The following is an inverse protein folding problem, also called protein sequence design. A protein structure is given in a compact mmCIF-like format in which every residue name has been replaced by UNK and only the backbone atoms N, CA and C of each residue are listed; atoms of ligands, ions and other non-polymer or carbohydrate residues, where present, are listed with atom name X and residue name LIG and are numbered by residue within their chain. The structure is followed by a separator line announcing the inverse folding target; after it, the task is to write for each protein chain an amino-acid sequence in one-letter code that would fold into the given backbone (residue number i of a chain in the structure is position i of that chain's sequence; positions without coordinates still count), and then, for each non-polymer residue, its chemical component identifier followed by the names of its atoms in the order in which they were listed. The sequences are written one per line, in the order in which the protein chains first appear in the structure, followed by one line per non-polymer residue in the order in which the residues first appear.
data_IF_718846323816
#
_entry.id   IF_718846323816
#
_cell.length_a   1.000
_cell.length_b   1.000
_cell.length_c   1.000
_cell.angle_alpha   90.00
_cell.angle_beta   90.00
_cell.angle_gamma   90.00
#
_symmetry.space_group_name_H-M   'P 1'
#
loop_
_entity.id
_entity.type
_entity.pdbx_description
1 polymer ?
#
# COMPACT_ATOMS: atom_id res chain seq x y z
N UNK A 1 -4.31 11.34 0.07
CA UNK A 1 -4.19 12.86 0.01
C UNK A 1 -3.28 13.20 -1.08
N UNK A 2 -3.88 14.48 -1.11
CA UNK A 2 -3.19 15.37 -2.26
C UNK A 2 -1.61 15.27 -2.44
N UNK A 3 -0.52 15.73 -3.23
CA UNK A 3 0.84 15.58 -3.31
C UNK A 3 0.98 16.15 -1.74
N UNK A 4 2.12 16.41 -1.21
CA UNK A 4 2.27 17.54 -0.24
C UNK A 4 2.98 18.64 -1.05
N UNK A 5 2.10 19.92 -0.92
CA UNK A 5 2.27 21.23 -1.22
C UNK A 5 4.15 21.56 -0.75
N UNK A 6 4.01 21.23 0.79
CA UNK A 6 5.50 21.47 0.46
C UNK A 6 6.82 20.38 0.34
N UNK A 7 6.22 19.28 0.09
CA UNK A 7 7.54 18.70 -0.63
C UNK A 7 7.76 19.17 -2.13
N UNK A 8 6.31 19.10 -2.29
CA UNK A 8 6.00 19.58 -4.43
C UNK A 8 7.14 20.99 -4.41
N UNK A 9 6.67 22.09 -3.29
CA UNK A 9 7.64 23.15 -3.54
C UNK A 9 9.11 23.25 -3.32
N UNK A 10 9.50 22.08 -2.43
CA UNK A 10 10.72 21.65 -2.16
C UNK A 10 11.58 20.45 -3.47
N UNK A 11 10.83 20.13 -4.20
CA UNK A 11 10.97 18.85 -5.30
C UNK A 11 12.73 19.81 -6.27
N UNK A 12 13.81 18.85 -6.51
CA UNK A 12 14.60 19.30 -7.17
C UNK A 12 14.20 18.94 -8.71
N UNK A 13 15.04 19.33 -10.11
CA UNK A 13 14.57 19.15 -10.94
C UNK A 13 15.13 17.11 -10.68
N UNK A 14 14.52 16.83 -11.66
CA UNK A 14 14.10 15.15 -11.83
C UNK A 14 14.90 15.24 -13.41
N UNK A 15 16.00 13.58 -13.26
CA UNK A 15 16.80 13.03 -14.38
C UNK A 15 16.08 13.12 -15.58
N UNK A 16 15.06 12.74 -15.68
CA UNK A 16 14.06 13.08 -17.18
C UNK A 16 12.58 13.28 -16.95
N UNK A 17 12.66 13.53 -17.81
CA UNK A 17 11.26 13.85 -17.90
C UNK A 17 9.89 12.45 -18.21
N UNK A 18 8.63 12.41 -18.25
CA UNK A 18 7.99 11.10 -18.56
C UNK A 18 7.96 11.40 -20.21
N UNK A 19 7.87 10.42 -20.86
CA UNK A 19 7.42 10.85 -22.17
C UNK A 19 6.73 9.04 -22.87
N UNK A 20 5.89 9.39 -23.44
CA UNK A 20 4.73 8.73 -23.84
C UNK A 20 5.93 7.62 -24.91
N UNK A 21 5.64 6.46 -25.35
CA UNK A 21 6.24 5.83 -25.96
C UNK A 21 5.23 5.18 -26.86
N UNK A 22 4.03 5.29 -26.44
CA UNK A 22 3.26 4.41 -27.43
C UNK A 22 3.02 5.44 -29.17
N UNK A 23 2.83 4.54 -30.16
CA UNK A 23 2.85 4.88 -31.48
C UNK A 23 1.25 5.19 -31.78
N UNK A 24 1.46 6.05 -32.51
CA UNK A 24 -0.12 6.73 -33.28
C UNK A 24 -1.35 5.18 -33.36
N UNK A 25 -0.66 4.36 -33.92
CA UNK A 25 -1.30 2.98 -34.20
C UNK A 25 -1.45 2.43 -32.60
N UNK A 26 -0.79 2.24 -32.24
CA UNK A 26 -1.22 1.82 -30.38
C UNK A 26 -2.05 2.63 -29.72
N UNK A 27 -2.24 3.43 -30.11
CA UNK A 27 -3.29 4.48 -29.73
C UNK A 27 -4.81 4.46 -30.27
N UNK A 28 -4.90 4.08 -31.23
CA UNK A 28 -5.80 3.89 -32.77
C UNK A 28 -6.09 2.13 -32.50
N UNK A 29 -5.10 1.50 -31.51
CA UNK A 29 -6.19 0.13 -31.32
C UNK A 29 -5.54 -0.75 -29.57
N UNK A 30 -5.87 1.13 -29.27
CA UNK A 30 -5.70 1.06 -26.98
C UNK A 30 -5.84 -0.39 -26.81
N UNK A 31 -7.35 -0.21 -27.04
CA UNK A 31 -8.06 -1.86 -26.02
C UNK A 31 -7.54 -3.15 -26.37
N UNK A 32 -7.00 -3.52 -27.88
CA UNK A 32 -6.03 -4.92 -27.73
C UNK A 32 -4.78 -4.32 -27.44
N UNK A 33 -4.14 -3.28 -27.18
CA UNK A 33 -3.00 -3.46 -26.77
C UNK A 33 -2.81 -3.37 -25.49
N UNK A 34 -4.14 -3.09 -24.51
CA UNK A 34 -4.11 -2.81 -22.97
C UNK A 34 -4.44 -4.12 -23.19
N UNK A 35 -5.31 -5.43 -23.68
CA UNK A 35 -5.30 -6.30 -23.61
C UNK A 35 -4.38 -7.85 -23.62
N UNK A 36 -3.38 -7.17 -24.52
CA UNK A 36 -2.46 -8.36 -25.14
C UNK A 36 -1.40 -7.82 -23.73
N UNK A 37 -0.97 -6.71 -23.55
CA UNK A 37 -0.41 -6.25 -22.38
C UNK A 37 -0.56 -7.07 -21.09
N UNK A 38 -1.98 -6.99 -20.63
CA UNK A 38 -2.32 -7.63 -19.64
C UNK A 38 -2.02 -9.19 -19.52
N UNK A 39 -2.02 -9.79 -20.74
CA UNK A 39 -2.45 -11.12 -20.92
C UNK A 39 -0.51 -11.61 -20.99
N UNK A 40 0.18 -11.09 -21.80
CA UNK A 40 1.23 -10.83 -21.28
C UNK A 40 2.39 -10.82 -20.43
N UNK A 41 2.01 -9.76 -20.10
CA UNK A 41 2.36 -9.59 -18.05
C UNK A 41 2.05 -10.48 -17.07
N UNK A 42 0.76 -10.96 -16.98
CA UNK A 42 0.41 -12.33 -16.29
C UNK A 42 0.71 -13.23 -16.91
N UNK A 43 1.03 -13.84 -17.75
CA UNK A 43 1.46 -14.90 -18.28
C UNK A 43 2.86 -15.38 -18.08
N UNK A 44 3.77 -14.11 -17.78
CA UNK A 44 5.49 -14.18 -17.38
C UNK A 44 5.50 -14.06 -15.89
N UNK A 45 4.50 -13.06 -15.29
CA UNK A 45 4.52 -13.24 -13.98
C UNK A 45 4.35 -14.58 -13.78
N UNK A 46 3.49 -15.28 -14.20
CA UNK A 46 2.86 -16.82 -13.70
C UNK A 46 3.50 -17.94 -13.86
N UNK A 47 4.19 -17.83 -14.90
CA UNK A 47 5.58 -18.62 -15.04
C UNK A 47 6.37 -18.48 -14.23
N UNK A 48 7.08 -17.31 -13.34
CA UNK A 48 8.21 -16.97 -13.39
C UNK A 48 9.22 -16.54 -14.00
N UNK A 49 9.17 -15.71 -14.92
CA UNK A 49 9.82 -15.68 -16.42
C UNK A 49 10.95 -14.48 -16.05
N UNK A 50 11.96 -14.22 -16.56
CA UNK A 50 12.77 -13.23 -15.88
C UNK A 50 12.37 -11.82 -16.82
N UNK A 51 12.97 -10.78 -16.37
CA UNK A 51 12.52 -9.55 -16.59
C UNK A 51 13.27 -9.34 -18.33
N UNK A 52 12.17 -8.84 -19.11
CA UNK A 52 12.40 -8.67 -20.54
C UNK A 52 13.75 -7.49 -20.13
N UNK A 53 14.47 -6.63 -21.13
CA UNK A 53 15.26 -5.01 -20.86
C UNK A 53 14.52 -4.31 -21.11
N UNK A 54 13.32 -4.63 -21.86
CA UNK A 54 12.10 -3.34 -21.90
C UNK A 54 11.26 -3.18 -20.48
N UNK A 55 11.19 -4.21 -19.55
CA UNK A 55 10.46 -4.56 -18.26
C UNK A 55 11.93 -3.84 -17.30
N UNK A 56 13.03 -4.09 -17.61
CA UNK A 56 13.85 -3.22 -16.84
C UNK A 56 14.14 -1.66 -17.30
N UNK A 57 14.44 -1.65 -18.22
CA UNK A 57 14.40 -0.43 -18.70
C UNK A 57 13.34 0.69 -17.76
N UNK A 58 12.03 -0.01 -18.23
CA UNK A 58 10.58 0.97 -17.60
C UNK A 58 10.94 0.93 -15.64
N UNK A 59 11.08 0.21 -15.43
CA UNK A 59 11.82 0.23 -13.87
C UNK A 59 12.63 1.27 -13.55
N UNK A 60 13.95 1.17 -14.40
CA UNK A 60 14.72 2.12 -14.01
C UNK A 60 14.52 3.66 -14.71
N UNK A 61 14.22 3.79 -15.32
CA UNK A 61 13.19 4.72 -16.39
C UNK A 61 12.37 5.65 -15.10
N UNK A 62 11.24 4.89 -14.57
CA UNK A 62 10.39 5.15 -13.49
C UNK A 62 11.30 5.75 -12.38
N UNK A 63 12.37 5.06 -11.96
CA UNK A 63 13.42 5.92 -11.11
C UNK A 63 14.00 6.98 -11.05
N UNK A 64 14.33 7.18 -12.75
CA UNK A 64 14.92 7.84 -13.28
C UNK A 64 14.20 9.38 -13.45
N UNK A 65 12.90 9.11 -13.07
CA UNK A 65 11.95 10.61 -13.50
C UNK A 65 11.59 11.40 -12.55
N UNK A 66 12.03 10.53 -10.68
CA UNK A 66 11.48 10.88 -9.61
C UNK A 66 12.72 11.02 -9.13
N UNK A 67 14.11 10.54 -9.32
CA UNK A 67 15.20 10.80 -8.77
C UNK A 67 15.84 12.41 -9.06
N UNK A 68 16.54 13.02 -7.84
CA UNK A 68 17.11 14.35 -8.09
C UNK A 68 18.44 14.20 -9.16
N UNK A 69 18.71 15.29 -9.72
CA UNK A 69 19.91 15.16 -11.16
C UNK A 69 20.96 15.00 -10.55
N UNK A 70 20.86 15.72 -9.16
CA UNK A 70 22.57 15.81 -8.18
C UNK A 70 22.44 14.25 -7.65
N UNK A 71 22.06 13.29 -7.81
CA UNK A 71 22.23 12.44 -7.11
C UNK A 71 22.67 10.67 -7.62
N UNK A 72 23.58 10.27 -6.82
CA UNK A 72 24.41 9.59 -7.09
C UNK A 72 24.20 7.79 -7.31
N UNK A 73 23.57 7.56 -8.29
CA UNK A 73 22.91 5.96 -7.98
C UNK A 73 23.53 4.94 -9.06
N UNK A 74 24.06 4.12 -8.48
CA UNK A 74 24.76 3.41 -10.10
C UNK A 74 23.53 2.14 -10.32
N UNK A 75 23.42 2.80 -11.73
CA UNK A 75 22.18 2.14 -12.25
C UNK A 75 22.31 0.82 -13.14
N UNK A 76 23.76 0.88 -13.30
CA UNK A 76 24.03 -0.82 -14.04
C UNK A 76 23.80 -1.51 -12.57
N UNK A 77 24.47 -1.19 -11.74
CA UNK A 77 24.30 -2.55 -10.38
C UNK A 77 22.97 -2.33 -10.54
N UNK A 78 22.07 -1.73 -9.93
CA UNK A 78 20.79 -1.76 -9.78
C UNK A 78 19.72 -2.64 -11.01
N UNK A 79 20.42 -2.56 -12.06
CA UNK A 79 19.67 -3.13 -13.53
C UNK A 79 20.11 -4.65 -13.36
N UNK A 80 21.59 -4.66 -12.85
CA UNK A 80 21.93 -6.51 -12.94
C UNK A 80 21.03 -6.79 -11.28
N UNK A 81 20.96 -6.45 -10.75
CA UNK A 81 20.43 -6.67 -9.20
C UNK A 81 18.75 -7.10 -9.61
N UNK A 82 18.18 -5.63 -10.41
CA UNK A 82 16.90 -6.26 -10.90
C UNK A 82 16.80 -7.26 -11.87
N UNK A 83 17.39 -7.64 -12.71
CA UNK A 83 17.63 -8.68 -13.59
C UNK A 83 17.62 -10.28 -13.37
N UNK A 84 18.19 -10.22 -12.09
CA UNK A 84 18.82 -11.62 -11.22
C UNK A 84 17.39 -11.75 -10.30
N UNK A 85 16.63 -11.05 -10.31
CA UNK A 85 15.65 -11.14 -9.17
C UNK A 85 14.28 -11.08 -8.91
N UNK A 86 13.90 -10.09 -9.93
CA UNK A 86 12.66 -9.57 -10.46
C UNK A 86 11.59 -10.48 -10.60
N UNK A 87 11.83 -11.61 -11.12
CA UNK A 87 11.04 -13.03 -11.04
C UNK A 87 10.65 -13.75 -10.47
N UNK A 88 11.70 -13.57 -9.28
CA UNK A 88 11.65 -14.90 -8.23
C UNK A 88 10.39 -14.37 -7.32
N UNK A 89 10.01 -15.38 -7.18
CA UNK A 89 8.74 -15.64 -6.00
C UNK A 89 9.09 -14.25 -4.42
N UNK A 90 8.03 -13.32 -4.58
CA UNK A 90 8.36 -12.11 -3.44
C UNK A 90 7.66 -13.24 -1.61
N UNK A 91 7.25 -14.39 -1.64
CA UNK A 91 7.30 -15.30 -0.54
C UNK A 91 8.16 -15.79 -0.12
N UNK A 92 9.32 -15.66 -1.29
CA UNK A 92 10.64 -16.06 -0.42
C UNK A 92 11.10 -15.22 0.31
N UNK A 93 10.64 -15.24 1.66
CA UNK A 93 11.27 -13.74 2.30
C UNK A 93 12.33 -13.38 2.88
N UNK A 94 13.70 -14.67 2.92
CA UNK A 94 14.93 -14.65 3.37
C UNK A 94 15.67 -13.92 2.23
N UNK A 95 15.25 -14.46 0.70
CA UNK A 95 15.78 -14.17 -0.71
C UNK A 95 15.20 -12.75 -1.09
N UNK A 96 14.06 -12.02 -0.74
CA UNK A 96 13.80 -10.98 -0.62
C UNK A 96 14.31 -9.59 0.40
N UNK A 97 14.71 -10.67 1.26
CA UNK A 97 15.46 -9.44 2.50
C UNK A 97 16.66 -9.45 2.01
N UNK A 98 17.65 -10.18 1.44
CA UNK A 98 19.06 -10.00 1.50
C UNK A 98 19.29 -9.02 -0.15
N UNK A 99 18.16 -9.26 -1.02
CA UNK A 99 18.33 -8.37 -1.68
C UNK A 99 17.54 -6.76 -1.60
N UNK A 100 16.78 -7.10 -0.51
CA UNK A 100 16.64 -5.26 -0.09
C UNK A 100 17.28 -4.64 0.58
N UNK A 101 18.68 -5.56 1.04
CA UNK A 101 19.59 -4.84 1.67
C UNK A 101 20.44 -4.67 0.20
N UNK A 102 20.82 -5.18 -0.76
CA UNK A 102 21.97 -4.90 -1.81
C UNK A 102 21.12 -3.89 -2.21
N UNK A 103 19.34 -3.56 -2.30
CA UNK A 103 18.96 -2.18 -3.13
C UNK A 103 19.02 -0.68 -2.66
N UNK A 104 19.27 -1.56 -1.09
CA UNK A 104 19.57 -0.42 -0.07
C UNK A 104 20.55 0.51 -0.24
N UNK A 105 21.82 -0.68 -0.38
CA UNK A 105 23.12 -0.05 -0.57
C UNK A 105 23.32 0.82 -2.12
N UNK A 106 22.21 0.50 -2.86
CA UNK A 106 22.35 1.24 -4.28
C UNK A 106 21.59 2.73 -4.05
N UNK A 107 20.40 2.94 -3.58
CA UNK A 107 19.34 3.55 -3.92
C UNK A 107 19.24 4.61 -2.40
N UNK A 108 19.59 3.88 -1.50
CA UNK A 108 19.89 4.91 0.05
C UNK A 108 20.87 4.36 0.37
N UNK A 109 22.44 4.41 0.22
CA UNK A 109 23.54 4.22 0.92
C UNK A 109 24.05 4.59 2.06
N UNK A 110 23.51 6.12 2.61
CA UNK A 110 22.98 6.98 3.63
C UNK A 110 21.76 6.94 4.67
N UNK A 111 21.07 5.73 3.86
CA UNK A 111 19.76 6.18 5.07
C UNK A 111 19.15 7.05 3.67
N UNK A 112 17.77 7.21 4.54
CA UNK A 112 16.58 8.25 4.08
C UNK A 112 17.16 9.71 4.06
N UNK A 113 18.22 9.89 3.38
CA UNK A 113 18.30 11.56 3.28
C UNK A 113 17.20 11.81 2.66
N UNK A 114 17.38 13.44 1.93
CA UNK A 114 16.72 14.42 1.32
C UNK A 114 16.65 13.99 0.06
N UNK A 115 17.64 13.92 -0.42
CA UNK A 115 17.37 13.08 -1.85
C UNK A 115 16.57 12.07 -1.96
N UNK A 116 16.95 10.70 -1.34
CA UNK A 116 16.29 9.49 -0.83
C UNK A 116 14.66 9.90 -0.36
N UNK A 117 14.40 10.79 0.10
CA UNK A 117 12.99 10.90 0.77
C UNK A 117 12.61 11.55 -0.69
N UNK A 118 12.95 12.49 -1.65
CA UNK A 118 11.99 12.87 -2.80
C UNK A 118 11.93 11.92 -3.69
N UNK A 119 12.65 9.91 -4.07
CA UNK A 119 12.29 8.92 -4.76
C UNK A 119 11.22 8.70 -3.91
N UNK A 120 11.11 8.39 -2.73
CA UNK A 120 10.19 7.67 -1.92
C UNK A 120 8.98 8.48 -1.53
N UNK A 121 8.86 10.10 -2.42
CA UNK A 121 7.70 10.72 -1.47
C UNK A 121 6.56 10.51 -0.85
N UNK A 122 5.75 10.44 -1.96
CA UNK A 122 4.12 9.28 -1.81
C UNK A 122 4.13 8.88 -0.79
N UNK A 123 5.53 7.36 -0.70
CA UNK A 123 5.48 6.17 -0.07
C UNK A 123 5.26 7.27 1.55
N UNK A 124 6.56 8.02 1.69
CA UNK A 124 6.91 8.49 3.23
C UNK A 124 5.95 9.87 3.33
N UNK A 125 5.40 10.33 2.72
CA UNK A 125 4.07 11.48 3.03
C UNK A 125 2.53 10.95 3.59
N UNK A 126 2.53 9.60 2.21
CA UNK A 126 1.01 9.61 2.55
C UNK A 126 0.70 8.09 3.59
N UNK A 127 2.86 7.71 3.96
CA UNK A 127 2.74 6.82 4.55
C UNK A 127 2.99 7.76 6.52
N UNK A 128 2.90 8.82 6.75
CA UNK A 128 3.17 9.75 7.58
C UNK A 128 4.59 9.01 8.15
N UNK A 129 5.53 8.90 7.58
CA UNK A 129 6.64 8.87 8.06
C UNK A 129 7.25 9.57 9.00
N UNK A 130 7.11 11.04 8.83
CA UNK A 130 7.75 12.19 9.67
C UNK A 130 6.96 12.32 10.69
N UNK A 131 5.54 11.85 10.62
CA UNK A 131 4.97 11.80 12.10
C UNK A 131 5.53 10.55 12.81
N UNK A 132 5.36 9.46 12.35
CA UNK A 132 5.84 8.70 13.25
C UNK A 132 7.64 8.81 13.76
N UNK A 133 8.43 9.13 12.85
CA UNK A 133 9.69 9.37 13.86
C UNK A 133 10.08 10.63 14.88
N UNK A 134 9.16 11.72 14.63
CA UNK A 134 8.25 12.74 15.37
C UNK A 134 8.00 12.00 16.28
N UNK A 135 7.35 11.16 16.46
CA UNK A 135 6.49 10.27 17.80
C UNK A 135 7.24 9.67 18.62
N UNK A 136 8.12 9.12 17.70
CA UNK A 136 9.45 8.58 18.26
C UNK A 136 10.64 8.97 18.88
N UNK A 137 11.09 10.21 18.44
CA UNK A 137 12.33 11.12 19.00
C UNK A 137 11.54 11.66 20.01
N UNK A 138 9.87 11.92 20.40
CA UNK A 138 9.51 12.36 21.55
C UNK A 138 9.82 11.46 22.65
N UNK A 139 9.15 10.00 22.51
CA UNK A 139 9.23 9.13 23.25
C UNK A 139 10.98 8.33 23.45
N UNK A 140 11.84 8.49 22.35
CA UNK A 140 13.03 7.67 23.21
C UNK A 140 13.62 8.48 24.43
N UNK A 141 13.17 9.95 24.66
CA UNK A 141 12.95 9.95 26.20
C UNK A 141 12.59 9.80 27.11
N UNK A 142 11.95 8.83 26.73
CA UNK A 142 11.00 7.95 28.30
C UNK A 142 11.76 6.70 28.18
N UNK A 143 12.60 6.31 27.59
CA UNK A 143 13.26 4.59 27.47
C UNK A 143 12.84 3.58 27.99
N UNK A 144 11.15 3.19 27.32
CA UNK A 144 10.52 2.19 28.16
C UNK A 144 9.77 1.60 27.37
N UNK A 145 9.08 1.96 26.20
CA UNK A 145 8.22 1.96 25.60
C UNK A 145 8.84 1.45 23.92
N UNK A 146 8.16 -0.06 24.02
CA UNK A 146 8.25 -0.79 22.48
C UNK A 146 7.63 -0.24 21.65
N UNK A 147 8.15 0.18 20.42
CA UNK A 147 7.09 -0.10 19.46
C UNK A 147 6.50 -0.68 18.85
N UNK A 148 5.22 -0.43 18.21
CA UNK A 148 4.45 -1.37 17.46
C UNK A 148 5.08 -1.76 15.96
N UNK A 149 4.12 -2.90 15.92
CA UNK A 149 4.06 -3.96 14.45
C UNK A 149 2.73 -4.16 14.27
N UNK A 150 2.05 -3.40 13.43
CA UNK A 150 0.72 -3.93 13.06
C UNK A 150 0.11 -4.60 11.69
N UNK A 151 -0.73 -5.19 12.32
CA UNK A 151 -1.21 -6.05 10.68
C UNK A 151 -2.59 -5.36 10.94
N UNK A 152 -2.86 -4.85 9.65
CA UNK A 152 -4.18 -4.49 9.14
C UNK A 152 -5.07 -5.17 8.14
N UNK A 153 -6.32 -5.68 8.35
CA UNK A 153 -7.16 -6.85 7.68
C UNK A 153 -8.37 -6.23 7.73
N UNK A 154 -8.95 -7.05 6.51
CA UNK A 154 -10.46 -6.50 6.09
C UNK A 154 -10.56 -6.03 5.05
N UNK A 155 -11.78 -6.44 4.22
CA UNK A 155 -12.13 -6.21 2.79
C UNK A 155 -11.51 -4.59 2.16
N UNK A 156 -11.07 -4.37 1.13
CA UNK A 156 -11.05 -3.13 0.72
C UNK A 156 -12.48 -2.41 0.52
N UNK A 157 -12.21 -0.57 1.03
CA UNK A 157 -13.25 0.19 0.30
C UNK A 157 -13.69 -0.04 1.84
N UNK A 158 -13.47 -0.26 2.75
CA UNK A 158 -14.43 -0.40 4.18
C UNK A 158 -13.77 0.64 5.04
N UNK A 159 -13.02 2.06 4.59
CA UNK A 159 -12.24 2.55 5.55
C UNK A 159 -11.42 2.50 6.27
N UNK A 160 -10.68 1.50 6.34
CA UNK A 160 -9.62 1.29 7.23
C UNK A 160 -8.53 2.14 7.72
N UNK A 161 -7.64 2.51 6.43
CA UNK A 161 -6.60 3.55 6.83
C UNK A 161 -7.08 4.90 7.38
N UNK A 162 -8.66 5.62 7.24
CA UNK A 162 -9.34 6.61 7.71
C UNK A 162 -9.64 6.34 8.93
N UNK A 163 -9.80 5.43 9.09
CA UNK A 163 -10.48 5.04 10.78
C UNK A 163 -9.12 5.06 11.67
N UNK A 164 -8.12 4.66 10.91
CA UNK A 164 -7.01 4.87 11.60
C UNK A 164 -6.06 6.33 12.30
N UNK A 165 -6.62 7.04 11.44
CA UNK A 165 -6.15 8.35 11.12
C UNK A 165 -7.36 9.53 12.32
N UNK A 166 -8.35 8.59 12.23
CA UNK A 166 -9.46 9.02 13.55
C UNK A 166 -9.19 9.64 14.57
N UNK A 167 -9.35 10.98 15.49
CA UNK A 167 -8.81 11.28 16.52
C UNK A 167 -9.48 9.78 17.83
N UNK A 168 -10.35 9.44 17.57
CA UNK A 168 -11.09 8.40 18.43
C UNK A 168 -10.28 7.15 18.71
N UNK A 169 -9.53 6.81 17.40
CA UNK A 169 -8.98 5.58 17.07
C UNK A 169 -8.23 4.45 18.33
N UNK A 170 -7.42 5.86 18.94
CA UNK A 170 -6.65 4.96 20.16
C UNK A 170 -7.82 4.54 21.27
N UNK A 171 -8.56 5.59 21.38
CA UNK A 171 -9.93 5.03 22.35
C UNK A 171 -10.58 3.24 22.01
N UNK A 172 -10.82 3.50 20.74
CA UNK A 172 -11.61 2.16 20.46
C UNK A 172 -10.46 1.21 20.27
N UNK A 173 -9.46 1.10 20.01
CA UNK A 173 -8.42 0.40 19.81
C UNK A 173 -8.00 -0.33 20.92
N UNK A 174 -7.70 0.46 22.44
CA UNK A 174 -8.10 0.30 23.83
C UNK A 174 -9.50 -1.21 23.76
N UNK A 175 -10.53 -0.23 23.34
CA UNK A 175 -11.20 -0.94 23.81
C UNK A 175 -11.71 -2.52 23.30
N UNK A 176 -11.20 -2.60 22.31
CA UNK A 176 -10.69 -4.13 21.28
C UNK A 176 -10.10 -4.47 21.52
N UNK A 177 -8.90 -4.37 22.06
CA UNK A 177 -7.78 -5.50 22.71
C UNK A 177 -7.68 -6.12 23.31
N UNK A 178 -7.73 -7.36 22.82
CA UNK A 178 -7.17 -8.76 23.27
C UNK A 178 -5.81 -8.82 23.91
N UNK A 179 -5.63 -9.07 24.63
CA UNK A 179 -3.90 -9.64 24.86
C UNK A 179 -3.79 -10.99 24.78
N UNK A 180 -2.38 -11.49 24.57
CA UNK A 180 -2.20 -12.71 24.42
C UNK A 180 -2.46 -13.74 26.10
N UNK A 181 -2.56 -14.84 25.99
CA UNK A 181 -2.76 -15.47 27.25
C UNK A 181 -1.76 -15.32 28.22
N UNK A 182 -2.26 -14.59 29.73
CA UNK A 182 -0.94 -14.39 30.59
C UNK A 182 -0.87 -13.30 30.57
N UNK A 183 -1.08 -12.23 29.69
CA UNK A 183 -0.76 -11.11 29.61
C UNK A 183 -2.11 -9.87 30.34
N UNK A 184 -1.71 -8.51 30.42
CA UNK A 184 -2.19 -7.65 30.70
C UNK A 184 -2.28 -6.68 29.61
N UNK A 185 -3.46 -5.95 30.07
CA UNK A 185 -3.48 -4.79 29.23
C UNK A 185 -3.77 -3.72 29.53
N UNK A 186 -2.34 -2.87 30.42
CA UNK A 186 -1.97 -1.97 30.56
C UNK A 186 -1.44 -0.72 29.76
N UNK A 187 -1.72 -0.77 28.58
CA UNK A 187 -1.26 0.44 27.46
C UNK A 187 -2.22 1.68 28.31
N UNK A 188 -1.04 3.28 28.06
CA UNK A 188 -1.79 4.27 27.86
C UNK A 188 -2.52 4.49 26.49
N UNK A 189 -3.75 4.82 26.51
CA UNK A 189 -4.62 5.28 25.24
C UNK A 189 -3.61 5.73 24.43
N UNK A 190 -2.57 6.85 24.62
CA UNK A 190 -1.37 8.06 23.75
C UNK A 190 -0.33 6.99 23.35
N UNK A 191 -0.56 5.95 23.84
CA UNK A 191 0.86 4.89 23.48
C UNK A 191 0.56 3.75 22.37
N UNK A 192 -1.05 3.63 21.98
CA UNK A 192 -1.18 2.68 21.09
C UNK A 192 -1.07 3.58 19.78
N UNK A 193 -1.05 2.56 18.77
CA UNK A 193 -0.64 2.71 17.36
C UNK A 193 -1.85 3.42 16.71
N UNK A 194 -1.98 4.36 16.07
CA UNK A 194 -2.84 5.48 15.14
C UNK A 194 -1.92 5.62 14.15
N UNK A 195 -2.98 5.87 12.89
CA UNK A 195 -2.77 6.51 11.74
C UNK A 195 -1.40 7.85 12.01
N UNK A 196 -1.48 8.55 12.96
CA UNK A 196 -1.08 10.06 13.02
C UNK A 196 0.17 9.72 13.67
N UNK A 197 0.76 8.34 14.36
CA UNK A 197 1.95 8.06 15.12
C UNK A 197 2.98 6.50 14.59
N UNK A 198 2.61 6.28 13.17
CA UNK A 198 2.80 5.31 12.57
C UNK A 198 2.97 5.20 11.43
N UNK A 199 4.35 4.73 10.75
CA UNK A 199 4.50 4.38 9.18
C UNK A 199 3.42 3.40 8.47
N UNK A 200 2.74 4.25 7.54
CA UNK A 200 2.14 3.00 6.79
C UNK A 200 2.52 2.08 5.40
N UNK A 201 2.72 0.88 6.07
CA UNK A 201 3.74 0.57 4.41
C UNK A 201 2.43 0.02 3.43
N UNK A 202 2.39 1.26 2.49
CA UNK A 202 1.05 0.95 1.82
C UNK A 202 2.19 0.16 0.31
N UNK A 203 1.61 -0.96 -0.01
CA UNK A 203 2.48 -1.16 -1.54
C UNK A 203 2.13 -0.94 -2.53
N UNK A 204 0.80 -0.55 -2.40
CA UNK A 204 -0.14 0.10 -4.01
C UNK A 204 1.18 1.41 -4.19
N UNK A 205 1.52 2.31 -3.13
CA UNK A 205 2.22 3.27 -3.16
C UNK A 205 3.80 3.34 -4.03
N UNK A 206 4.17 1.80 -3.29
CA UNK A 206 5.72 1.41 -3.97
C UNK A 206 5.29 0.71 -5.37
N UNK A 207 4.57 0.31 -5.76
CA UNK A 207 4.56 -0.56 -7.21
C UNK A 207 4.08 0.58 -7.54
N UNK A 208 3.46 1.74 -7.61
CA UNK A 208 3.29 3.12 -8.71
C UNK A 208 4.67 4.26 -8.95
N UNK A 209 5.26 3.84 -7.51
CA UNK A 209 6.38 4.45 -7.68
C UNK A 209 7.83 3.77 -8.63
N UNK A 210 7.73 2.74 -8.15
CA UNK A 210 8.67 1.88 -9.32
C UNK A 210 7.97 1.48 -10.34
N UNK A 211 6.95 1.66 -10.77
CA UNK A 211 6.30 1.41 -12.24
C UNK A 211 5.72 2.90 -12.93
N UNK A 212 5.92 3.53 -12.50
CA UNK A 212 5.05 4.85 -13.17
C UNK A 212 5.23 5.00 -14.58
N UNK A 213 6.35 4.01 -15.45
CA UNK A 213 6.30 4.33 -16.69
C UNK A 213 4.71 3.30 -17.21
N UNK A 214 5.31 2.45 -16.62
CA UNK A 214 3.71 1.53 -17.03
C UNK A 214 2.07 2.10 -16.57
N UNK A 215 1.93 2.81 -15.56
CA UNK A 215 1.07 3.13 -15.30
C UNK A 215 0.40 4.11 -16.23
N UNK A 216 1.60 5.30 -16.76
CA UNK A 216 1.52 6.39 -17.92
C UNK A 216 0.82 5.99 -18.39
N UNK A 217 1.84 4.23 -19.22
CA UNK A 217 0.89 3.86 -20.23
C UNK A 217 -0.61 2.95 -20.01
N UNK A 218 -0.88 3.02 -19.28
CA UNK A 218 -2.06 2.25 -18.85
C UNK A 218 -2.99 3.56 -18.69
N UNK A 219 -2.68 4.42 -18.01
CA UNK A 219 -3.52 5.73 -18.59
C UNK A 219 -3.38 6.26 -19.78
N UNK A 220 -2.22 6.31 -20.53
CA UNK A 220 -2.77 6.64 -21.94
C UNK A 220 -3.49 5.94 -22.85
N UNK A 221 -3.41 4.64 -22.58
CA UNK A 221 -4.51 3.19 -23.30
C UNK A 221 -5.81 3.42 -23.30
N UNK A 222 -6.05 4.09 -20.95
CA UNK A 222 -7.24 4.23 -20.70
C UNK A 222 -8.17 5.80 -21.92
N UNK A 223 -6.93 6.65 -21.79
CA UNK A 223 -7.22 7.51 -22.22
C UNK A 223 -7.93 8.01 -23.69
N UNK A 224 -7.09 7.08 -24.24
CA UNK A 224 -7.74 6.93 -25.70
C UNK A 224 -8.89 6.30 -26.06
N UNK A 225 -9.31 4.86 -25.66
CA UNK A 225 -10.70 4.79 -25.32
C UNK A 225 -12.11 5.47 -24.69
N UNK A 226 -11.45 6.57 -23.52
CA UNK A 226 -12.10 7.58 -23.22
C UNK A 226 -12.23 8.72 -24.16
N UNK A 227 -11.44 9.03 -24.81
CA UNK A 227 -11.55 10.31 -25.99
C UNK A 227 -12.74 10.12 -27.40
N UNK A 228 -13.10 8.15 -27.49
CA UNK A 228 -13.54 7.70 -28.35
C UNK A 228 -15.15 7.95 -28.07
N UNK A 229 -15.49 8.08 -26.79
CA UNK A 229 -16.80 8.00 -26.17
C UNK A 229 -17.03 8.91 -25.10
N UNK A 230 -16.86 10.50 -26.45
CA UNK A 230 -17.13 12.17 -25.15
C UNK A 230 -19.10 11.78 -25.13
N UNK A 231 -19.43 11.10 -25.29
CA UNK A 231 -20.92 11.32 -24.87
C UNK A 231 -21.67 10.52 -23.69
N UNK A 232 -20.56 9.73 -22.77
CA UNK A 232 -20.89 9.51 -21.70
C UNK A 232 -20.36 9.85 -20.72
N UNK A 233 -20.50 10.70 -19.60
CA UNK A 233 -19.63 10.91 -18.47
C UNK A 233 -18.83 10.04 -17.46
N UNK A 234 -19.33 8.88 -17.76
CA UNK A 234 -18.65 7.34 -17.00
C UNK A 234 -18.00 6.70 -18.23
N UNK A 235 -16.93 6.01 -17.70
CA UNK A 235 -16.34 4.85 -18.10
C UNK A 235 -16.95 3.64 -18.43
N UNK A 236 -16.96 3.41 -19.59
CA UNK A 236 -17.78 1.81 -20.21
C UNK A 236 -17.00 0.52 -19.13
N UNK A 237 -17.90 -0.54 -18.56
CA UNK A 237 -18.10 -1.10 -17.54
C UNK A 237 -16.73 -2.26 -18.53
N UNK A 238 -16.75 -2.65 -19.77
CA UNK A 238 -15.78 -3.29 -20.44
C UNK A 238 -14.07 -2.44 -20.43
N UNK A 239 -14.18 -0.97 -20.60
CA UNK A 239 -12.85 -0.15 -20.03
C UNK A 239 -12.57 -0.49 -18.73
N UNK A 240 -13.48 -0.69 -17.76
CA UNK A 240 -13.37 -0.72 -16.52
C UNK A 240 -12.70 -2.14 -15.67
N UNK A 241 -13.42 -2.72 -16.76
CA UNK A 241 -13.09 -4.42 -16.63
C UNK A 241 -11.27 -4.45 -17.02
N UNK A 242 -10.89 -4.12 -18.54
CA UNK A 242 -9.67 -4.09 -19.09
C UNK A 242 -8.71 -3.44 -18.27
N UNK A 243 -8.97 -1.81 -17.58
CA UNK A 243 -7.98 -1.39 -16.68
C UNK A 243 -7.61 -1.70 -15.38
N UNK A 244 -8.41 -2.17 -15.19
CA UNK A 244 -8.91 -3.33 -13.85
C UNK A 244 -7.74 -4.38 -14.11
N UNK A 245 -7.69 -5.16 -14.95
CA UNK A 245 -6.95 -6.67 -15.82
C UNK A 245 -5.57 -6.18 -15.97
N UNK A 246 -4.98 -4.87 -16.52
CA UNK A 246 -4.08 -4.53 -16.51
C UNK A 246 -3.23 -3.96 -15.54
N UNK A 247 -3.85 -3.63 -14.56
CA UNK A 247 -3.55 -2.77 -13.56
C UNK A 247 -2.75 -4.25 -12.77
N UNK A 248 -3.97 -4.94 -12.25
CA UNK A 248 -3.19 -6.36 -11.90
C UNK A 248 -2.23 -7.10 -12.25
N UNK A 249 -1.74 -7.26 -13.54
CA UNK A 249 -0.61 -7.96 -14.26
C UNK A 249 0.52 -7.03 -13.76
N UNK A 250 0.17 -5.75 -13.74
CA UNK A 250 1.64 -4.35 -13.50
C UNK A 250 1.57 -5.00 -11.59
N UNK A 251 0.55 -5.39 -10.94
CA UNK A 251 0.68 -5.31 -9.65
C UNK A 251 1.51 -6.86 -9.26
N UNK A 252 0.91 -8.00 -10.22
CA UNK A 252 1.30 -8.75 -10.23
C UNK A 252 3.14 -9.20 -10.33
N UNK A 253 2.86 -8.60 -11.80
CA UNK A 253 4.39 -9.23 -12.45
C UNK A 253 5.07 -8.16 -11.45
N UNK A 254 5.27 -6.70 -11.01
CA UNK A 254 6.25 -6.45 -10.40
C UNK A 254 6.34 -6.61 -8.57
N UNK A 255 5.60 -7.47 -8.04
CA UNK A 255 5.57 -7.69 -6.73
C UNK A 255 6.70 -7.84 -5.98
N UNK A 256 7.80 -8.31 -6.38
CA UNK A 256 8.80 -8.49 -6.43
C UNK A 256 9.38 -7.42 -5.61
N UNK A 257 9.55 -6.59 -6.25
CA UNK A 257 10.38 -5.28 -6.59
C UNK A 257 9.82 -4.43 -5.31
N UNK A 258 8.60 -4.47 -5.15
CA UNK A 258 7.87 -3.35 -4.30
C UNK A 258 7.83 -4.01 -2.86
N UNK A 259 8.07 -5.56 -2.73
CA UNK A 259 8.37 -6.21 -1.18
C UNK A 259 9.90 -6.08 -1.04
N UNK A 260 10.83 -5.66 -2.01
CA UNK A 260 12.37 -5.72 -1.59
C UNK A 260 12.02 -4.10 -1.54
N UNK A 261 11.48 -3.09 -1.67
CA UNK A 261 11.49 -1.74 -1.63
C UNK A 261 11.08 -1.43 0.31
N UNK A 262 9.75 -2.84 -0.01
CA UNK A 262 8.88 -2.54 1.17
C UNK A 262 10.08 -2.41 2.64
N UNK A 263 10.96 -3.77 2.51
CA UNK A 263 11.91 -4.63 3.22
C UNK A 263 12.73 -3.24 3.87
N UNK A 264 12.85 -2.72 2.16
CA UNK A 264 14.43 -1.79 2.86
C UNK A 264 13.45 -0.95 3.76
N UNK A 265 12.84 0.27 3.64
CA UNK A 265 11.90 0.76 4.18
C UNK A 265 11.59 0.53 5.67
N UNK A 266 10.88 -1.26 5.81
CA UNK A 266 10.79 -1.81 7.10
C UNK A 266 12.05 -1.92 7.86
N UNK A 267 13.01 -1.76 7.22
CA UNK A 267 14.57 -1.90 8.26
C UNK A 267 14.81 -0.49 7.94
N UNK A 268 14.56 0.37 7.65
CA UNK A 268 15.18 1.57 7.94
C UNK A 268 13.71 1.80 9.46
N UNK A 269 12.65 1.61 9.31
CA UNK A 269 12.13 2.15 10.19
C UNK A 269 12.29 1.54 11.47
N UNK A 270 12.55 0.15 11.57
CA UNK A 270 13.59 -0.29 12.64
C UNK A 270 14.93 0.49 13.23
N UNK A 271 15.76 1.08 12.62
CA UNK A 271 16.98 1.42 13.13
C UNK A 271 16.36 2.77 13.70
N UNK A 272 15.37 3.58 13.30
CA UNK A 272 14.64 4.88 13.94
C UNK A 272 13.62 4.54 14.76
N UNK A 273 13.17 3.35 15.19
CA UNK A 273 12.83 2.24 16.12
C UNK A 273 10.91 3.49 16.05
N UNK A 274 10.26 3.37 14.94
CA UNK A 274 9.38 3.90 14.58
C UNK A 274 7.74 2.85 14.77
N UNK A 275 6.77 3.21 15.09
CA UNK A 275 5.77 1.78 14.98
C UNK A 275 5.25 1.94 13.27
N UNK A 276 5.34 0.71 13.11
CA UNK A 276 4.73 0.41 11.55
C UNK A 276 3.36 -0.38 11.28
N UNK A 277 2.98 -0.05 10.27
CA UNK A 277 1.50 -0.57 9.86
C UNK A 277 1.79 -1.56 8.48
N UNK A 278 1.25 -2.37 8.55
CA UNK A 278 1.09 -3.33 7.09
C UNK A 278 -0.17 -3.90 7.24
N UNK A 279 -0.86 -3.24 6.02
CA UNK A 279 -1.91 -3.26 5.32
C UNK A 279 -2.24 -4.75 4.50
N UNK A 280 -2.98 -5.45 4.64
CA UNK A 280 -3.68 -6.98 3.59
C UNK A 280 -4.80 -7.22 3.59
N UNK A 281 -5.15 -7.75 2.64
CA UNK A 281 -6.89 -8.63 2.54
C UNK A 281 -7.23 -9.43 3.46
N UNK A 282 -5.97 -10.14 4.37
CA UNK A 282 -6.28 -10.96 5.15
C UNK A 282 -6.32 -12.68 4.92
N UNK A 283 -6.34 -12.18 3.65
CA UNK A 283 -6.67 -13.98 2.82
C UNK A 283 -5.67 -15.10 3.42
N UNK A 284 -4.61 -14.74 3.73
CA UNK A 284 -3.73 -15.89 3.97
C UNK A 284 -2.98 -15.62 5.09
N UNK A 285 -2.84 -16.70 6.27
CA UNK A 285 -1.66 -16.90 7.52
C UNK A 285 -0.42 -16.55 7.19
N UNK A 286 0.08 -16.98 5.79
CA UNK A 286 1.41 -15.84 5.72
C UNK A 286 1.47 -15.04 6.07
N UNK A 287 0.68 -13.98 6.51
CA UNK A 287 0.68 -12.09 6.85
C UNK A 287 1.25 -12.05 8.23
N UNK A 288 0.82 -13.20 9.11
CA UNK A 288 1.30 -13.28 10.50
C UNK A 288 2.83 -14.01 10.57
N UNK A 289 2.96 -14.69 9.32
CA UNK A 289 4.37 -15.12 9.47
C UNK A 289 5.30 -13.99 8.51
N UNK A 290 4.92 -13.57 8.23
CA UNK A 290 5.26 -11.58 7.11
C UNK A 290 5.98 -10.83 8.29
N UNK A 291 5.23 -11.03 9.29
CA UNK A 291 5.48 -9.98 10.60
C UNK A 291 6.43 -10.42 11.55
N UNK A 292 6.46 -11.95 11.62
CA UNK A 292 7.16 -12.56 12.94
C UNK A 292 8.52 -12.27 11.73
N UNK A 293 8.95 -12.60 10.74
CA UNK A 293 9.80 -12.75 10.40
C UNK A 293 10.66 -11.17 10.19
N UNK A 294 10.09 -10.90 9.94
CA UNK A 294 10.93 -9.26 9.67
C UNK A 294 10.76 -8.34 11.58
N UNK A 295 9.77 -8.75 12.05
CA UNK A 295 9.78 -7.67 13.66
C UNK A 295 10.07 -8.79 14.55
N UNK A 296 10.94 -9.26 15.11
CA UNK A 296 11.49 -10.36 15.70
C UNK A 296 10.54 -9.81 17.69
N UNK A 297 10.42 -10.39 18.38
CA UNK A 297 9.69 -10.34 19.64
C UNK A 297 10.02 -9.56 20.50
N UNK A 298 11.75 -9.39 20.87
CA UNK A 298 11.88 -8.89 21.57
C UNK A 298 12.03 -6.99 21.52
N UNK A 299 11.67 -6.42 19.59
CA UNK A 299 12.12 -4.97 19.30
C UNK A 299 10.68 -4.73 19.31
N UNK A 300 9.49 -5.73 19.09
CA UNK A 300 8.58 -5.03 18.47
C UNK A 300 7.65 -5.19 19.53
N UNK A 301 5.88 -4.22 19.87
CA UNK A 301 4.69 -5.42 19.95
C UNK A 301 4.18 -5.89 19.30
N UNK A 302 3.39 -6.48 19.22
CA UNK A 302 2.44 -7.04 17.65
C UNK A 302 1.10 -7.13 17.89
N UNK A 303 0.64 -6.30 17.43
CA UNK A 303 -1.32 -5.99 16.63
C UNK A 303 -1.23 -6.38 15.59
N UNK A 304 -2.67 -7.39 15.92
CA UNK A 304 -3.69 -7.76 14.41
C UNK A 304 -4.98 -6.71 14.63
N UNK A 305 -5.33 -5.89 13.91
CA UNK A 305 -6.59 -5.56 13.50
C UNK A 305 -7.28 -6.21 12.72
N UNK A 306 -8.43 -6.49 13.00
CA UNK A 306 -9.54 -6.60 11.61
C UNK A 306 -10.34 -5.93 11.81
N UNK A 307 -10.75 -5.74 10.54
CA UNK A 307 -12.07 -4.89 9.98
C UNK A 307 -13.42 -5.71 9.65
N UNK A 308 -14.37 -5.41 10.14
CA UNK A 308 -15.36 -6.15 9.30
C UNK A 308 -16.36 -5.21 8.97
N UNK A 309 -17.56 -5.39 7.97
CA UNK A 309 -18.49 -4.37 7.62
C UNK A 309 -19.76 -5.24 7.98
N UNK A 310 -20.63 -4.25 7.83
CA UNK A 310 -21.96 -5.44 8.11
C UNK A 310 -23.12 -5.29 6.44
N UNK A 311 -22.62 -4.50 5.74
CA UNK A 311 -23.08 -4.52 4.31
C UNK A 311 -21.74 -4.47 3.18
N UNK A 312 -21.65 -5.65 2.89
CA UNK A 312 -20.30 -5.22 1.56
C UNK A 312 -20.49 -4.51 0.51
N UNK A 313 -21.91 -4.74 -0.09
CA UNK A 313 -22.29 -3.84 -0.93
C UNK A 313 -21.61 -2.37 -0.76
N UNK A 314 -21.64 -1.84 0.10
CA UNK A 314 -21.61 -0.47 0.37
C UNK A 314 -20.08 -0.50 -0.03
N UNK A 315 -19.12 -1.41 0.87
CA UNK A 315 -17.48 -1.74 0.33
C UNK A 315 -17.08 -1.40 -1.78
N UNK A 316 -18.14 -2.32 -1.75
CA UNK A 316 -18.28 -2.60 -3.28
C UNK A 316 -18.55 -1.26 -3.98
N UNK A 317 -19.28 -0.38 -4.00
CA UNK A 317 -19.63 0.62 -4.43
C UNK A 317 -18.55 1.77 -4.24
N UNK A 318 -17.80 1.87 -2.75
CA UNK A 318 -16.73 2.37 -2.62
C UNK A 318 -15.83 2.13 -3.72
N UNK A 319 -15.13 0.63 -3.83
CA UNK A 319 -14.47 0.39 -4.54
C UNK A 319 -14.35 0.97 -6.14
N UNK A 320 -15.98 1.08 -6.93
CA UNK A 320 -16.32 1.06 -8.13
C UNK A 320 -15.93 2.35 -8.40
N UNK A 321 -16.73 3.14 -7.52
CA UNK A 321 -16.81 4.85 -7.31
C UNK A 321 -14.86 5.27 -7.49
N UNK A 322 -14.06 4.83 -6.38
CA UNK A 322 -12.81 5.11 -6.64
C UNK A 322 -11.79 4.58 -7.72
N UNK A 323 -12.45 2.88 -8.23
CA UNK A 323 -11.86 3.25 -9.77
C UNK A 323 -11.81 3.71 -10.46
N UNK A 324 -13.18 4.44 -10.76
CA UNK A 324 -14.06 5.21 -11.56
C UNK A 324 -13.23 6.46 -11.69
N UNK A 325 -13.10 7.29 -10.53
CA UNK A 325 -12.03 8.19 -9.98
C UNK A 325 -10.81 8.09 -10.61
N UNK A 326 -9.90 7.38 -10.47
CA UNK A 326 -8.86 7.35 -10.40
C UNK A 326 -8.54 6.86 -11.98
N UNK A 327 -8.84 6.23 -13.00
CA UNK A 327 -9.15 6.16 -14.51
C UNK A 327 -9.29 7.78 -14.76
N UNK A 328 -9.92 8.80 -14.16
CA UNK A 328 -10.60 10.13 -14.83
C UNK A 328 -9.01 10.40 -14.17
N UNK A 329 -8.87 10.75 -12.77
CA UNK A 329 -7.27 10.92 -12.55
C UNK A 329 -6.04 10.90 -13.20
N UNK A 330 -6.44 9.41 -13.72
CA UNK A 330 -5.32 9.50 -14.11
C UNK A 330 -5.06 9.56 -15.81
N UNK A 331 -5.46 9.38 -16.62
CA UNK A 331 -5.57 10.54 -17.73
C UNK A 331 -5.24 11.86 -17.61
N UNK A 332 -5.61 12.57 -16.80
CA UNK A 332 -5.55 14.04 -16.39
C UNK A 332 -4.29 14.58 -15.72
N UNK A 333 -3.23 12.93 -15.12
CA UNK A 333 -2.09 13.00 -15.17
C UNK A 333 -0.98 13.18 -16.03
N UNK A 334 -1.62 12.46 -17.10
CA UNK A 334 -0.78 12.56 -18.48
C UNK A 334 -0.10 14.47 -18.54
N UNK A 335 -0.77 14.84 -18.55
CA UNK A 335 -0.57 16.69 -19.06
C UNK A 335 0.67 16.93 -17.68
N UNK A 336 0.50 16.40 -16.67
CA UNK A 336 1.32 16.67 -15.27
C UNK A 336 2.67 16.26 -15.04
N UNK A 337 3.40 16.13 -13.93
CA UNK A 337 4.40 16.05 -13.79
C UNK A 337 4.53 14.53 -13.02
N UNK A 338 5.20 13.71 -13.43
CA UNK A 338 5.32 12.15 -12.78
C UNK A 338 4.87 11.80 -11.87
N UNK A 339 5.07 12.99 -10.90
CA UNK A 339 4.25 12.50 -9.29
C UNK A 339 2.55 12.75 -9.51
N UNK A 340 2.28 13.32 -10.81
CA UNK A 340 1.16 13.37 -10.59
C UNK A 340 0.26 11.72 -11.21
N UNK A 341 0.94 11.35 -12.03
CA UNK A 341 0.74 9.75 -12.61
C UNK A 341 0.87 9.17 -11.63
N UNK A 342 2.37 9.41 -10.62
CA UNK A 342 2.33 8.65 -9.34
C UNK A 342 1.16 8.36 -8.00
N UNK A 343 0.47 9.52 -8.20
CA UNK A 343 -0.77 9.94 -7.59
C UNK A 343 -2.28 9.74 -7.56
N UNK A 344 -2.25 10.10 -8.74
CA UNK A 344 -3.17 9.22 -9.55
C UNK A 344 -3.99 7.62 -9.08
N UNK A 345 -2.90 6.74 -8.63
CA UNK A 345 -3.52 5.54 -8.31
C UNK A 345 -4.34 5.57 -6.66
N UNK A 346 -5.43 5.36 -6.56
CA UNK A 346 -5.98 5.46 -5.48
C UNK A 346 -6.32 4.13 -4.72
N UNK A 347 -5.82 3.39 -5.39
CA UNK A 347 -5.69 1.81 -4.45
C UNK A 347 -4.67 0.35 -5.10
N UNK A 348 -5.21 -0.36 -4.71
CA UNK A 348 -4.84 -1.83 -5.22
C UNK A 348 -5.27 -2.05 -6.86
N UNK A 349 -5.37 -3.40 -6.90
CA UNK A 349 -5.40 -3.98 -8.90
C UNK A 349 -6.91 -4.11 -8.83
N UNK A 350 -7.84 -5.07 -7.92
CA UNK A 350 -8.95 -5.65 -8.11
C UNK A 350 -10.13 -4.70 -7.91
N UNK A 351 -11.05 -4.82 -8.79
CA UNK A 351 -12.49 -4.27 -8.68
C UNK A 351 -13.19 -4.71 -7.50
N UNK A 352 -14.35 -4.41 -6.99
CA UNK A 352 -15.72 -4.67 -6.62
C UNK A 352 -15.68 -6.66 -6.30
N UNK A 353 -15.80 -6.55 -7.45
CA UNK A 353 -15.75 -8.63 -8.28
C UNK A 353 -15.27 -9.72 -6.86
N UNK A 354 -14.12 -9.12 -6.56
CA UNK A 354 -13.24 -10.35 -5.45
C UNK A 354 -13.93 -10.28 -4.39
N UNK A 355 -14.29 -8.85 -4.31
CA UNK A 355 -14.64 -8.76 -2.26
C UNK A 355 -15.34 -9.69 -1.70
N UNK A 356 -16.21 -10.44 -2.21
CA UNK A 356 -17.31 -11.58 -1.62
C UNK A 356 -16.15 -12.59 -1.04
N UNK A 357 -15.21 -13.18 -2.09
CA UNK A 357 -14.15 -13.96 -2.36
C UNK A 357 -13.20 -13.75 -0.97
N UNK A 358 -13.29 -12.39 -1.16
CA UNK A 358 -11.58 -11.91 0.28
C UNK A 358 -12.23 -11.43 1.69
N UNK A 359 -14.08 -11.82 1.70
CA UNK A 359 -14.01 -11.25 3.33
C UNK A 359 -14.63 -12.62 3.27
N UNK A 360 -14.90 -13.88 2.43
CA UNK A 360 -14.79 -15.47 3.51
C UNK A 360 -13.77 -15.57 3.45
N UNK A 361 -12.27 -15.51 2.82
CA UNK A 361 -11.24 -16.20 2.78
C UNK A 361 -11.02 -15.44 4.44
N UNK A 362 -10.76 -14.06 4.32
CA UNK A 362 -10.50 -13.03 5.59
C UNK A 362 -11.16 -13.62 6.54
N UNK A 363 -12.45 -13.80 6.46
CA UNK A 363 -12.93 -14.31 7.83
C UNK A 363 -12.88 -15.73 8.60
N UNK A 364 -12.43 -16.46 8.10
CA UNK A 364 -12.03 -17.98 7.69
C UNK A 364 -10.40 -17.82 8.46
N UNK A 365 -9.33 -17.02 7.90
CA UNK A 365 -7.89 -16.67 8.21
C UNK A 365 -8.37 -15.59 10.09
N UNK A 366 -9.44 -14.99 9.90
CA UNK A 366 -9.21 -14.66 11.27
C UNK A 366 -9.94 -15.04 12.63
N UNK A 367 -10.75 -16.25 12.26
CA UNK A 367 -11.64 -16.92 13.15
C UNK A 367 -10.48 -17.86 13.79
N UNK A 368 -9.61 -18.85 12.55
CA UNK A 368 -8.67 -19.39 12.97
C UNK A 368 -7.30 -19.14 14.48
N UNK A 369 -7.06 -17.63 13.75
CA UNK A 369 -6.25 -16.84 14.51
C UNK A 369 -6.88 -16.58 15.98
N UNK A 370 -8.19 -15.96 15.77
CA UNK A 370 -8.77 -15.83 17.18
C UNK A 370 -8.57 -16.71 18.44
N UNK A 371 -9.27 -18.34 17.37
CA UNK A 371 -9.11 -19.59 18.21
C UNK A 371 -8.28 -19.84 18.64
N UNK A 372 -6.79 -19.34 17.90
CA UNK A 372 -5.71 -20.06 18.62
C UNK A 372 -5.34 -21.13 17.42
N UNK A 373 -5.81 -21.73 16.70
CA UNK A 373 -5.97 -22.44 15.63
C UNK A 373 -4.49 -22.78 14.72
N UNK A 374 -3.68 -23.58 14.75
CA UNK A 374 -2.21 -23.71 14.23
C UNK A 374 -0.85 -22.76 15.10
N UNK A 375 -1.56 -22.27 16.55
CA UNK A 375 -0.99 -21.48 17.07
C UNK A 375 0.38 -20.07 16.64
N UNK A 376 -0.69 -19.75 14.97
CA UNK A 376 -0.16 -18.72 14.63
C UNK A 376 -0.61 -17.03 15.37
N UNK A 377 0.42 -16.28 15.67
CA UNK A 377 -0.29 -15.28 16.05
C UNK A 377 -0.85 -15.06 17.58
N UNK A 378 -0.44 -16.40 18.65
CA UNK A 378 -0.72 -16.26 19.88
C UNK A 378 -0.12 -15.40 20.67
N UNK A 379 1.10 -15.06 20.58
CA UNK A 379 1.92 -14.17 21.53
C UNK A 379 1.42 -12.22 20.82
N UNK A 380 0.73 -12.34 19.80
CA UNK A 380 0.00 -11.01 19.59
C UNK A 380 -1.07 -10.54 20.34
N UNK A 381 -1.29 -9.40 20.41
CA UNK A 381 -2.63 -8.60 20.70
C UNK A 381 -3.45 -8.67 19.38
N UNK A 382 -4.76 -9.15 19.39
CA UNK A 382 -5.51 -9.20 18.33
C UNK A 382 -6.82 -8.13 18.84
N UNK A 383 -7.11 -7.12 18.19
CA UNK A 383 -8.61 -6.23 17.95
C UNK A 383 -9.58 -6.26 16.52
N UNK A 384 -10.89 -6.57 16.68
CA UNK A 384 -11.74 -6.46 15.63
C UNK A 384 -12.64 -5.23 16.10
N UNK A 385 -12.91 -4.91 15.07
CA UNK A 385 -13.87 -3.28 14.33
C UNK A 385 -15.24 -3.66 13.61
N UNK A 386 -16.34 -3.36 13.99
CA UNK A 386 -17.32 -3.79 13.58
C UNK A 386 -17.75 -2.03 12.60
N UNK A 387 -17.42 -2.10 11.24
CA UNK A 387 -17.87 -1.07 10.59
C UNK A 387 -19.56 -0.98 10.12
N UNK A 388 -20.35 -0.21 10.73
CA UNK A 388 -21.74 -0.32 10.02
C UNK A 388 -22.03 0.78 9.15
N UNK A 389 -22.17 0.29 7.76
CA UNK A 389 -22.16 1.14 6.47
C UNK A 389 -23.47 1.21 6.54
N UNK A 390 -24.18 2.29 6.20
CA UNK A 390 -25.58 3.05 5.55
C UNK A 390 -25.36 3.82 4.33
N UNK A 391 -26.76 3.58 3.53
CA UNK A 391 -26.78 4.75 2.31
C UNK A 391 -27.16 6.41 2.77
N UNK A 392 -27.98 6.34 4.16
CA UNK A 392 -28.76 7.64 4.04
C UNK A 392 -27.81 8.33 5.71
N UNK A 393 -26.65 7.33 6.04
CA UNK A 393 -26.83 7.89 7.70
C UNK A 393 -24.79 7.74 7.17
N UNK A 394 -24.01 8.96 7.74
CA UNK A 394 -22.30 8.54 7.92
C UNK A 394 -22.40 7.13 8.90
N UNK A 395 -21.48 6.53 8.32
CA UNK A 395 -20.59 5.10 8.52
C UNK A 395 -20.35 5.23 9.98
N UNK A 396 -20.72 4.30 10.64
CA UNK A 396 -20.04 4.04 11.96
C UNK A 396 -19.05 2.88 12.57
N UNK A 397 -18.28 2.86 13.53
CA UNK A 397 -17.81 2.07 14.05
C UNK A 397 -17.88 1.57 15.58
N UNK A 398 -17.55 0.24 15.62
CA UNK A 398 -17.21 -0.25 16.70
C UNK A 398 -16.37 -1.25 17.26
N UNK A 399 -15.90 -0.82 18.27
CA UNK A 399 -14.66 -1.65 18.89
C UNK A 399 -15.46 -3.27 18.94
N UNK A 400 -14.98 -4.35 19.08
CA UNK A 400 -15.71 -5.61 19.17
C UNK A 400 -14.93 -5.82 20.71
N UNK A 401 -15.21 -6.14 22.00
CA UNK A 401 -14.48 -6.14 22.96
C UNK A 401 -14.14 -7.63 23.10
N UNK A 402 -13.41 -8.04 23.93
CA UNK A 402 -12.83 -9.64 24.51
C UNK A 402 -13.99 -10.47 24.67
N UNK A 403 -15.22 -10.09 25.26
CA UNK A 403 -16.45 -10.84 25.96
C UNK A 403 -17.06 -10.73 24.87
N UNK A 404 -17.02 -10.22 23.29
CA UNK A 404 -17.58 -10.26 22.03
C UNK A 404 -18.68 -9.59 22.46
N UNK A 405 -18.94 -8.60 23.75
CA UNK A 405 -19.88 -7.23 22.95
C UNK A 405 -19.15 -6.10 22.16
N UNK A 406 -20.17 -4.68 22.12
CA UNK A 406 -19.68 -4.01 21.59
C UNK A 406 -19.16 -2.78 22.38
N UNK A 407 -18.24 -2.08 22.02
CA UNK A 407 -17.60 -0.87 22.62
C UNK A 407 -18.65 0.41 22.03
N UNK A 408 -17.82 1.50 22.25
CA UNK A 408 -18.37 3.04 22.39
C UNK A 408 -18.41 3.39 20.48
N UNK A 409 -19.57 3.61 20.45
CA UNK A 409 -19.96 3.84 18.69
C UNK A 409 -19.63 5.03 18.15
N UNK A 410 -18.65 5.38 17.58
CA UNK A 410 -17.78 6.39 16.86
C UNK A 410 -18.56 6.79 15.75
N UNK A 411 -18.54 7.63 14.88
CA UNK A 411 -19.09 7.91 13.81
C UNK A 411 -17.59 8.67 12.76
N UNK A 412 -17.48 8.25 11.70
CA UNK A 412 -16.82 8.78 10.90
C UNK A 412 -16.27 10.23 10.34
N UNK A 413 -15.28 11.07 11.04
CA UNK A 413 -15.62 12.55 11.11
C UNK A 413 -15.02 12.48 9.27
N UNK A 414 -15.16 13.77 8.85
CA UNK A 414 -14.71 14.37 7.65
C UNK A 414 -13.58 14.14 7.61
N UNK A 415 -13.02 12.63 6.35
CA UNK A 415 -11.56 12.69 6.24
C UNK A 415 -10.83 13.98 6.16
N UNK A 416 -10.71 14.49 7.34
CA UNK A 416 -9.74 15.82 7.33
C UNK A 416 -9.28 16.07 6.37
N UNK A 417 -8.79 17.69 5.61
CA UNK A 417 -7.27 17.81 5.36
C UNK A 417 -6.06 17.64 6.06
N UNK A 418 -6.35 15.95 6.58
CA UNK A 418 -5.20 15.39 7.47
C UNK A 418 -3.99 15.86 6.97
N UNK A 419 -3.07 16.75 7.56
CA UNK A 419 -1.56 17.49 7.32
C UNK A 419 -0.73 17.01 6.23
#
# INVERSE_FOLDING_TARGET
MPPSSSRASARVKTLRKSQSRLSEHDYANAEKVMIERADSMSSRANAGESFTDDELDDVINSLHNITPHHTSIDWDALRRLLRDIAHLSHKEWHVTDRNAEKMAKILTPDGLTSEASQIFERILHEGNWDGALAYANIRNADLKRTPWAVLVTGVNGIRKTTAMYQPWFSKALREALVPPSGTEVDFDVDSLPTGENSFFRQLDHMITTLCNEDFSLLYALTGAQLSSNERNPEPPQELIQNYSKLKASIFSRYRTLSEMLGVLLLKEAQTVNINVMCETSGRDVAMFHYIDHFFGQKRYNKVAINFRINDLRRAMQSVDERMVKEIKNGKDALTGDVVDVIYANEGGPYGSEVLAKVQEDSDRVWNAIVSNENGVGKDWYKATFEIEAYTNTPWTIRAVKADGSYGTRFEFEDARNVC
#
